data_IF_385130090909
#
_entry.id   IF_385130090909
#
_cell.length_a   1.000
_cell.length_b   1.000
_cell.length_c   1.000
_cell.angle_alpha   90.00
_cell.angle_beta   90.00
_cell.angle_gamma   90.00
#
_symmetry.space_group_name_H-M   'P 1'
#
loop_
_entity.id
_entity.type
_entity.pdbx_description
1 polymer ?
#
# COMPACT_ATOMS: atom_id res chain seq x y z
N UNK A 1 16.38 -38.12 -12.81
CA UNK A 1 14.82 -38.19 -13.36
C UNK A 1 14.27 -36.98 -12.59
N UNK A 2 14.07 -35.36 -13.43
CA UNK A 2 13.58 -34.00 -12.57
C UNK A 2 12.27 -34.49 -11.94
N UNK A 3 12.18 -34.34 -10.26
CA UNK A 3 10.48 -33.98 -9.62
C UNK A 3 10.37 -33.14 -10.04
N UNK A 4 8.95 -33.41 -10.64
CA UNK A 4 7.45 -32.20 -10.94
C UNK A 4 7.04 -31.87 -10.03
N UNK A 5 7.58 -31.33 -9.02
CA UNK A 5 6.90 -30.52 -7.92
C UNK A 5 6.05 -29.74 -8.08
N UNK A 6 4.56 -29.53 -7.38
CA UNK A 6 4.20 -29.18 -7.60
C UNK A 6 3.80 -27.82 -6.94
N UNK A 7 4.14 -26.72 -6.60
CA UNK A 7 4.11 -25.89 -5.37
C UNK A 7 2.85 -24.67 -5.51
N UNK A 8 2.69 -24.12 -4.40
CA UNK A 8 1.56 -23.20 -3.70
C UNK A 8 2.51 -22.23 -2.94
N UNK A 9 1.94 -20.70 -3.61
CA UNK A 9 2.44 -19.48 -3.14
C UNK A 9 0.81 -19.08 -2.25
N UNK A 10 0.75 -19.15 -1.15
CA UNK A 10 -0.44 -19.04 -0.39
C UNK A 10 0.14 -17.28 0.14
N UNK A 11 -1.04 -16.57 0.27
CA UNK A 11 -1.00 -15.16 0.69
C UNK A 11 -2.24 -14.18 0.73
N UNK A 12 -2.23 -13.20 1.41
CA UNK A 12 -3.06 -12.26 1.57
C UNK A 12 -2.95 -11.62 0.21
N UNK A 13 -3.90 -10.17 -0.67
CA UNK A 13 -3.80 -9.70 -1.61
C UNK A 13 -2.35 -8.58 -1.71
N UNK A 14 -2.00 -8.50 -2.84
CA UNK A 14 -1.18 -7.28 -2.57
C UNK A 14 0.56 -7.72 -2.43
N UNK A 15 0.76 -8.82 -2.23
CA UNK A 15 1.93 -9.12 -1.00
C UNK A 15 3.08 -9.30 -2.19
N UNK A 16 3.15 -9.42 -3.11
CA UNK A 16 3.89 -9.41 -4.30
C UNK A 16 4.28 -10.47 -4.41
N UNK A 17 3.49 -11.26 -4.39
CA UNK A 17 3.47 -12.64 -4.98
C UNK A 17 3.77 -12.82 -6.07
N UNK A 18 3.08 -12.51 -7.12
CA UNK A 18 2.99 -12.59 -8.49
C UNK A 18 4.58 -12.51 -9.16
N UNK A 19 5.22 -10.85 -8.55
CA UNK A 19 6.66 -10.46 -8.89
C UNK A 19 7.40 -11.31 -8.51
N UNK A 20 7.49 -11.70 -6.89
CA UNK A 20 7.92 -13.12 -6.70
C UNK A 20 8.53 -13.98 -7.62
N UNK A 21 7.43 -14.75 -7.94
CA UNK A 21 7.38 -16.29 -8.89
C UNK A 21 8.25 -15.55 -10.13
N UNK A 22 7.38 -14.53 -10.57
CA UNK A 22 7.83 -14.14 -12.15
C UNK A 22 9.91 -13.41 -12.01
N UNK A 23 10.23 -13.44 -10.61
CA UNK A 23 11.61 -13.29 -10.37
C UNK A 23 12.48 -14.82 -10.63
N UNK A 24 11.87 -15.66 -10.16
CA UNK A 24 12.11 -16.55 -9.70
C UNK A 24 12.68 -17.97 -10.60
N UNK A 25 11.05 -17.36 -11.79
CA UNK A 25 10.79 -17.87 -13.05
C UNK A 25 9.94 -16.95 -14.13
N UNK A 26 11.21 -16.33 -14.62
CA UNK A 26 10.82 -15.21 -15.37
C UNK A 26 10.03 -15.92 -17.19
N UNK A 27 10.85 -17.14 -17.48
CA UNK A 27 10.09 -17.59 -18.64
C UNK A 27 8.99 -18.64 -18.83
N UNK A 28 7.99 -18.91 -17.53
CA UNK A 28 7.62 -19.12 -17.12
C UNK A 28 6.14 -18.91 -18.09
N UNK A 29 5.16 -19.58 -18.28
CA UNK A 29 3.81 -19.29 -18.45
C UNK A 29 2.75 -18.90 -17.59
N UNK A 30 2.21 -17.64 -17.70
CA UNK A 30 1.20 -17.42 -16.71
C UNK A 30 -0.25 -17.21 -16.88
N UNK A 31 -1.26 -18.07 -16.31
CA UNK A 31 -2.34 -18.17 -16.96
C UNK A 31 -3.47 -17.79 -15.82
N UNK A 32 -4.94 -17.13 -15.92
CA UNK A 32 -5.56 -16.89 -14.95
C UNK A 32 -6.27 -18.17 -14.21
N UNK A 33 -6.61 -18.60 -13.53
CA UNK A 33 -7.46 -19.26 -12.97
C UNK A 33 -9.21 -19.47 -12.87
N UNK A 34 -9.24 -17.84 -13.16
CA UNK A 34 -10.59 -17.69 -13.59
C UNK A 34 -10.99 -17.71 -14.89
N UNK A 35 -10.36 -18.32 -15.94
CA UNK A 35 -10.60 -18.44 -17.23
C UNK A 35 -10.24 -19.98 -17.21
N UNK A 36 -11.06 -20.53 -17.30
CA UNK A 36 -11.07 -22.52 -16.98
C UNK A 36 -10.67 -22.79 -18.77
N UNK A 37 -11.25 -22.03 -19.97
CA UNK A 37 -10.66 -22.76 -20.79
C UNK A 37 -9.20 -22.51 -21.23
N UNK A 38 -8.65 -21.24 -20.84
CA UNK A 38 -7.43 -21.22 -21.12
C UNK A 38 -6.28 -21.71 -19.97
N UNK A 39 -7.15 -22.27 -19.07
CA UNK A 39 -6.21 -23.21 -18.11
C UNK A 39 -5.92 -24.32 -18.76
N UNK A 40 -6.93 -25.12 -19.14
CA UNK A 40 -6.89 -25.96 -19.78
C UNK A 40 -6.00 -26.29 -20.75
N UNK A 41 -6.14 -25.34 -21.56
CA UNK A 41 -5.37 -24.90 -22.92
C UNK A 41 -3.73 -25.34 -22.48
N UNK A 42 -3.63 -24.25 -21.70
CA UNK A 42 -2.46 -23.89 -20.87
C UNK A 42 -1.81 -25.77 -20.43
N UNK A 43 -2.65 -25.91 -19.38
CA UNK A 43 -2.04 -27.24 -18.84
C UNK A 43 -1.73 -28.52 -20.06
N UNK A 44 -2.60 -28.51 -21.14
CA UNK A 44 -2.49 -29.47 -21.66
C UNK A 44 -0.88 -28.98 -22.39
N UNK A 45 -1.14 -27.47 -22.93
CA UNK A 45 0.32 -27.73 -24.08
C UNK A 45 1.44 -27.49 -23.55
N UNK A 46 1.63 -27.20 -22.12
CA UNK A 46 2.98 -26.57 -21.42
C UNK A 46 3.64 -28.05 -20.04
N UNK A 47 4.57 -28.08 -19.77
CA UNK A 47 5.41 -29.00 -18.78
C UNK A 47 5.91 -27.70 -18.20
N UNK A 48 5.31 -26.30 -18.15
CA UNK A 48 6.23 -25.45 -16.34
C UNK A 48 4.84 -24.41 -16.63
N UNK A 49 4.34 -24.70 -15.73
CA UNK A 49 3.01 -23.13 -16.06
C UNK A 49 3.08 -22.57 -14.33
N UNK A 50 2.87 -20.99 -13.91
CA UNK A 50 2.35 -20.55 -13.51
C UNK A 50 0.79 -20.23 -13.34
N UNK A 51 -0.09 -20.42 -11.97
CA UNK A 51 -1.31 -20.20 -12.38
C UNK A 51 -1.62 -19.56 -11.26
N UNK A 52 -2.44 -18.36 -11.53
CA UNK A 52 -2.92 -16.97 -10.49
C UNK A 52 -3.91 -17.02 -9.96
N UNK A 53 -4.35 -16.49 -8.82
CA UNK A 53 -5.77 -16.78 -8.29
C UNK A 53 -6.41 -17.66 -8.35
N UNK A 54 -5.51 -18.71 -8.06
CA UNK A 54 -5.84 -20.30 -7.89
C UNK A 54 -7.38 -20.43 -6.79
N UNK A 55 -7.63 -19.60 -5.66
CA UNK A 55 -8.65 -19.53 -4.94
C UNK A 55 -9.91 -19.85 -5.94
N UNK A 56 -9.89 -19.23 -7.08
CA UNK A 56 -11.48 -19.11 -8.21
C UNK A 56 -11.68 -20.42 -9.17
N UNK A 57 -10.51 -21.27 -8.97
CA UNK A 57 -10.49 -22.59 -9.02
C UNK A 57 -11.78 -23.73 -8.46
N UNK A 58 -12.60 -23.97 -9.25
CA UNK A 58 -14.18 -24.42 -8.61
C UNK A 58 -13.96 -25.90 -8.60
N UNK A 59 -13.25 -26.90 -9.31
CA UNK A 59 -12.99 -28.41 -9.22
C UNK A 59 -11.37 -28.21 -9.18
N UNK A 60 -10.12 -28.18 -8.59
CA UNK A 60 -9.03 -29.09 -7.87
C UNK A 60 -8.94 -30.59 -8.12
N UNK A 61 -9.57 -31.05 -7.91
CA UNK A 61 -9.74 -32.45 -8.62
C UNK A 61 -9.88 -33.00 -10.09
N UNK A 62 -10.01 -32.13 -10.95
CA UNK A 62 -10.12 -32.47 -13.07
C UNK A 62 -9.18 -31.62 -13.03
N UNK A 63 -7.77 -31.06 -12.54
CA UNK A 63 -7.08 -30.58 -12.69
C UNK A 63 -6.13 -31.72 -13.12
N UNK A 64 -5.61 -31.73 -14.39
CA UNK A 64 -4.06 -32.79 -14.16
C UNK A 64 -3.18 -32.23 -13.90
N UNK A 65 -2.02 -32.46 -13.07
CA UNK A 65 -0.53 -31.99 -12.68
C UNK A 65 0.51 -33.50 -13.13
N UNK A 66 -0.06 -34.37 -13.68
CA UNK A 66 1.28 -35.12 -13.56
C UNK A 66 2.45 -35.10 -14.43
N UNK A 67 3.47 -35.36 -14.37
CA UNK A 67 4.82 -35.06 -15.19
C UNK A 67 4.86 -33.11 -15.81
N UNK A 68 3.95 -32.10 -14.53
CA UNK A 68 3.95 -30.98 -14.85
C UNK A 68 4.42 -30.19 -13.71
N UNK A 69 5.29 -28.81 -13.59
CA UNK A 69 5.90 -28.12 -13.26
C UNK A 69 4.49 -27.01 -12.71
N UNK A 70 4.20 -26.94 -11.87
CA UNK A 70 3.17 -26.42 -11.55
C UNK A 70 3.30 -25.33 -9.97
N UNK A 71 3.18 -24.14 -10.38
CA UNK A 71 3.43 -23.43 -9.72
C UNK A 71 1.77 -22.33 -9.15
N UNK A 72 0.91 -22.48 -7.91
CA UNK A 72 0.01 -22.05 -8.17
C UNK A 72 -0.02 -20.49 -7.33
N UNK A 73 -0.30 -19.51 -7.43
CA UNK A 73 -0.56 -18.62 -5.98
C UNK A 73 -1.88 -18.31 -6.49
N UNK A 74 -2.12 -18.18 -4.75
CA UNK A 74 -3.61 -17.75 -4.08
C UNK A 74 -3.43 -16.79 -3.23
N UNK A 75 -4.67 -16.26 -3.34
CA UNK A 75 -5.02 -14.73 -2.03
C UNK A 75 -5.57 -15.30 -0.72
N UNK A 76 -6.10 -16.24 -1.05
CA UNK A 76 -6.91 -16.33 0.40
C UNK A 76 -6.07 -17.74 1.10
N UNK A 77 -5.70 -17.40 2.73
CA UNK A 77 -5.20 -18.43 3.48
C UNK A 77 -6.54 -19.12 4.09
N UNK A 78 -7.92 -19.23 3.20
CA UNK A 78 -8.37 -19.98 4.37
C UNK A 78 -8.69 -21.17 3.74
N UNK A 79 -8.17 -21.50 2.47
CA UNK A 79 -8.54 -23.10 1.81
C UNK A 79 -7.31 -24.00 1.73
N UNK A 80 -6.32 -23.61 2.74
CA UNK A 80 -5.18 -24.52 2.84
C UNK A 80 -5.20 -25.63 2.92
N UNK A 81 -6.16 -26.07 3.63
CA UNK A 81 -6.28 -28.22 3.89
C UNK A 81 -7.11 -28.53 2.29
N UNK A 82 -7.42 -27.99 1.23
CA UNK A 82 -8.10 -28.42 0.44
C UNK A 82 -6.70 -28.40 -0.83
N UNK A 83 -5.98 -27.47 -0.65
CA UNK A 83 -4.25 -27.51 -1.75
C UNK A 83 -3.56 -28.25 -1.05
N UNK A 84 -3.29 -29.04 0.39
CA UNK A 84 -2.50 -29.74 0.87
C UNK A 84 -2.44 -31.47 -0.07
N UNK A 85 -3.55 -31.94 -0.52
CA UNK A 85 -3.82 -33.27 -0.93
C UNK A 85 -2.93 -33.07 -2.31
N UNK A 86 -3.27 -31.60 -3.07
CA UNK A 86 -2.44 -31.67 -3.96
C UNK A 86 -1.51 -31.01 -4.03
N UNK A 87 -0.67 -29.91 -3.65
CA UNK A 87 0.91 -29.57 -3.26
C UNK A 87 1.80 -30.08 -2.49
N UNK A 88 2.69 -30.54 -2.67
CA UNK A 88 3.60 -30.94 -2.31
C UNK A 88 4.29 -29.77 -1.04
N UNK A 89 4.83 -28.84 -2.02
CA UNK A 89 4.97 -28.07 -1.26
C UNK A 89 4.19 -26.05 -1.28
N UNK A 90 4.16 -25.71 0.12
CA UNK A 90 3.08 -25.00 0.23
C UNK A 90 3.94 -24.04 0.98
N UNK A 91 4.21 -22.01 0.22
CA UNK A 91 4.61 -21.20 0.90
C UNK A 91 3.71 -20.30 1.49
N UNK A 92 3.78 -20.13 2.44
CA UNK A 92 2.89 -18.72 3.06
C UNK A 92 3.64 -17.61 3.35
N UNK A 93 3.01 -16.68 2.07
CA UNK A 93 4.02 -15.29 1.99
C UNK A 93 3.58 -14.51 3.50
N UNK A 94 4.13 -14.12 3.92
CA UNK A 94 3.73 -13.16 5.08
C UNK A 94 3.11 -11.89 4.94
N UNK A 95 2.32 -11.18 5.60
CA UNK A 95 1.86 -9.86 5.22
C UNK A 95 2.92 -8.73 5.24
N UNK A 96 2.57 -7.72 5.13
CA UNK A 96 3.87 -6.54 4.70
C UNK A 96 4.52 -5.98 5.76
N UNK A 97 3.70 -6.07 6.66
CA UNK A 97 3.93 -5.78 8.07
C UNK A 97 4.90 -6.45 8.70
N UNK A 98 5.12 -7.46 8.38
CA UNK A 98 5.70 -8.68 9.21
C UNK A 98 7.01 -8.80 8.52
N UNK A 99 7.25 -8.52 7.04
CA UNK A 99 8.46 -8.39 6.31
C UNK A 99 9.63 -8.04 7.25
N UNK A 100 10.70 -8.67 7.20
CA UNK A 100 12.30 -7.87 7.21
C UNK A 100 12.32 -7.04 6.34
N UNK A 101 12.13 -7.10 5.00
CA UNK A 101 12.20 -6.65 3.76
C UNK A 101 11.70 -4.96 3.31
N UNK A 102 10.93 -4.92 4.33
CA UNK A 102 9.85 -3.55 4.06
C UNK A 102 10.56 -2.58 4.34
N UNK A 103 11.63 -2.12 5.08
CA UNK A 103 12.20 -1.13 4.79
C UNK A 103 12.87 -0.86 3.52
N UNK A 104 13.44 -1.90 3.05
CA UNK A 104 14.04 -2.08 1.56
C UNK A 104 12.92 -1.96 0.33
N UNK A 105 11.63 -1.96 0.78
CA UNK A 105 11.01 -2.00 -0.28
C UNK A 105 10.40 -0.57 -0.49
N UNK A 106 10.10 -0.03 1.06
CA UNK A 106 9.74 1.56 0.80
C UNK A 106 10.86 2.51 0.50
N UNK A 107 12.25 2.22 0.19
CA UNK A 107 13.31 2.77 -0.30
C UNK A 107 12.80 2.53 -1.77
N UNK A 108 12.84 1.54 -2.48
CA UNK A 108 12.87 1.06 -4.02
C UNK A 108 11.54 1.77 -4.13
N UNK A 109 10.33 1.80 -3.44
CA UNK A 109 9.25 2.47 -4.60
C UNK A 109 9.26 4.09 -4.60
N UNK A 110 9.66 4.66 -3.09
CA UNK A 110 10.62 5.81 -2.51
C UNK A 110 11.19 6.48 -4.07
N UNK A 111 12.69 5.49 -4.70
CA UNK A 111 13.05 6.07 -5.70
C UNK A 111 12.32 6.14 -6.90
N UNK A 112 11.59 4.98 -7.16
CA UNK A 112 10.66 4.94 -8.48
C UNK A 112 9.76 5.96 -8.46
N UNK A 113 8.92 6.51 -7.28
CA UNK A 113 7.91 7.53 -7.38
C UNK A 113 9.10 9.09 -7.75
N UNK A 114 9.78 8.85 -6.59
CA UNK A 114 10.63 10.53 -6.64
C UNK A 114 11.54 10.30 -8.44
N UNK A 115 12.11 9.46 -9.23
CA UNK A 115 12.30 9.54 -10.59
C UNK A 115 10.93 9.95 -11.41
N UNK A 116 9.84 9.36 -11.15
CA UNK A 116 8.68 10.09 -11.70
C UNK A 116 8.04 11.52 -11.22
N UNK A 117 8.57 11.65 -10.50
CA UNK A 117 7.96 13.43 -10.02
C UNK A 117 9.12 14.14 -10.48
N UNK A 118 10.32 13.46 -11.09
CA UNK A 118 11.07 14.68 -10.95
C UNK A 118 11.83 14.86 -9.64
N UNK A 119 11.75 14.54 -8.60
CA UNK A 119 12.03 15.10 -7.31
C UNK A 119 13.57 14.53 -7.12
N UNK A 120 15.10 16.26 -7.22
CA UNK A 120 15.90 15.11 -7.03
C UNK A 120 16.20 14.64 -5.81
N UNK A 121 16.37 15.49 -4.45
CA UNK A 121 16.45 15.05 -3.14
C UNK A 121 14.91 14.83 -2.49
N UNK A 122 15.22 13.58 -1.90
CA UNK A 122 13.88 13.77 -0.93
C UNK A 122 14.09 13.32 0.35
N UNK A 123 13.67 13.44 1.59
CA UNK A 123 14.17 12.94 2.59
C UNK A 123 13.24 11.64 2.83
N UNK A 124 13.75 10.66 3.68
CA UNK A 124 13.25 8.95 3.97
C UNK A 124 11.98 9.48 4.50
N UNK A 125 11.32 8.91 4.14
CA UNK A 125 9.63 8.79 4.49
C UNK A 125 9.54 7.74 5.57
N UNK A 126 8.89 8.67 6.23
CA UNK A 126 8.97 8.03 7.78
C UNK A 126 7.99 6.31 7.45
N UNK A 127 8.02 5.50 8.56
CA UNK A 127 7.59 4.29 8.51
C UNK A 127 5.88 4.52 8.90
N UNK A 128 5.66 5.37 10.15
CA UNK A 128 4.87 6.36 10.74
C UNK A 128 3.41 6.29 9.58
N UNK A 129 3.74 7.30 9.16
CA UNK A 129 3.33 7.79 7.98
C UNK A 129 2.76 6.81 6.71
N UNK A 130 3.35 5.78 6.78
CA UNK A 130 3.14 4.45 5.51
C UNK A 130 1.54 3.75 5.99
N UNK A 131 0.98 3.50 5.11
CA UNK A 131 -0.23 2.66 5.16
C UNK A 131 -0.07 1.36 4.44
N UNK A 132 -0.28 0.29 5.50
CA UNK A 132 0.44 -1.07 4.86
C UNK A 132 -0.90 -1.83 5.23
N UNK A 133 -2.01 -0.97 5.02
CA UNK A 133 -3.71 -1.76 5.26
C UNK A 133 -3.92 -2.59 4.32
N UNK A 134 -3.57 -2.64 3.15
CA UNK A 134 -3.55 -3.58 2.01
C UNK A 134 -2.08 -3.90 1.24
N UNK A 135 -1.45 -3.89 1.99
CA UNK A 135 0.02 -4.43 1.75
C UNK A 135 0.70 -3.55 0.55
N UNK A 136 1.39 -4.21 -0.82
CA UNK A 136 2.25 -2.84 -1.81
C UNK A 136 1.03 -2.35 -2.18
N UNK A 137 -0.33 -2.37 -2.40
CA UNK A 137 -1.09 -1.28 -2.68
C UNK A 137 -1.60 -0.30 -2.12
N UNK A 138 -1.53 -0.23 -0.60
CA UNK A 138 -1.73 1.26 0.39
C UNK A 138 -0.37 1.42 0.55
N UNK A 139 0.70 0.64 0.82
CA UNK A 139 2.22 1.14 0.84
C UNK A 139 2.46 2.21 -0.38
N UNK A 140 2.40 1.56 -1.77
CA UNK A 140 3.07 2.53 -3.07
C UNK A 140 1.30 3.96 -2.84
N UNK A 141 0.25 3.51 -2.67
CA UNK A 141 -0.28 4.98 -2.29
C UNK A 141 -0.27 5.74 -1.48
N UNK A 142 0.40 5.53 -0.32
CA UNK A 142 0.69 6.39 1.06
C UNK A 142 2.41 6.89 0.52
N UNK A 143 2.98 6.14 0.15
CA UNK A 143 4.88 6.69 -0.36
C UNK A 143 4.18 8.04 -1.71
N UNK A 144 3.56 7.28 -2.90
CA UNK A 144 2.94 8.54 -3.67
C UNK A 144 2.43 10.03 -2.91
N UNK A 145 1.39 9.96 -2.11
CA UNK A 145 0.92 10.89 -1.41
C UNK A 145 1.76 11.45 -0.77
N UNK A 146 2.94 11.23 0.50
CA UNK A 146 3.97 11.50 1.32
C UNK A 146 4.96 12.58 0.25
N UNK A 147 5.06 11.77 -1.21
CA UNK A 147 6.12 12.63 -1.83
C UNK A 147 5.48 13.84 -2.66
N UNK A 148 4.37 13.23 -3.69
CA UNK A 148 3.56 14.81 -3.61
C UNK A 148 3.19 15.84 -2.92
N UNK A 149 2.75 15.74 -1.86
CA UNK A 149 2.95 16.81 -0.81
C UNK A 149 3.67 17.53 -0.54
N UNK A 150 5.17 16.70 -0.60
CA UNK A 150 6.39 17.33 -0.51
C UNK A 150 7.16 18.55 -1.67
N UNK A 151 6.52 18.33 -2.78
CA UNK A 151 6.39 18.97 -3.76
C UNK A 151 5.69 20.28 -4.22
N UNK A 152 4.83 20.77 -3.23
CA UNK A 152 3.73 21.80 -3.15
C UNK A 152 4.25 22.77 -3.05
N UNK A 153 4.06 23.82 -3.86
CA UNK A 153 4.24 25.31 -2.94
C UNK A 153 2.80 25.84 -2.76
N UNK A 154 3.10 27.36 -2.35
CA UNK A 154 1.98 27.71 -1.28
C UNK A 154 0.91 28.27 -2.63
N UNK A 155 1.45 28.27 -3.57
CA UNK A 155 -0.35 28.34 -4.51
C UNK A 155 -0.66 26.82 -4.78
N UNK A 156 -0.24 25.46 -4.96
CA UNK A 156 -0.64 24.34 -4.69
C UNK A 156 -1.55 24.04 -3.48
N UNK A 157 -0.87 24.48 -2.68
CA UNK A 157 -1.79 24.75 -1.29
C UNK A 157 -3.13 25.22 -1.19
N UNK A 158 -2.95 26.45 -1.66
CA UNK A 158 -4.24 27.09 -1.99
C UNK A 158 -5.28 26.94 -2.70
N UNK A 159 -4.73 26.06 -4.24
CA UNK A 159 -5.40 25.78 -4.84
C UNK A 159 -5.88 24.03 -4.46
N UNK A 160 -5.28 23.30 -3.57
CA UNK A 160 -5.89 22.35 -2.90
C UNK A 160 -7.22 22.67 -1.91
N UNK A 161 -6.78 24.02 -1.00
CA UNK A 161 -7.77 24.26 -0.43
C UNK A 161 -8.99 24.84 -0.89
N UNK A 162 -8.72 25.41 -2.23
CA UNK A 162 -9.85 26.34 -2.76
C UNK A 162 -10.67 25.13 -3.11
N UNK A 163 -10.29 24.23 -3.99
CA UNK A 163 -11.02 22.93 -4.36
C UNK A 163 -12.00 22.21 -3.02
N UNK A 164 -11.28 22.20 -1.97
CA UNK A 164 -11.86 21.27 -1.34
C UNK A 164 -13.54 22.37 -0.53
N UNK A 165 -12.93 23.17 0.01
CA UNK A 165 -13.58 24.32 0.21
C UNK A 165 -15.31 24.88 -1.02
N UNK A 166 -14.55 24.51 -1.93
CA UNK A 166 -15.68 24.92 -3.05
C UNK A 166 -16.87 23.91 -3.01
N UNK A 167 -16.42 23.00 -2.54
CA UNK A 167 -17.39 21.16 -2.62
C UNK A 167 -17.93 21.05 -1.33
N UNK A 168 -17.33 21.94 -0.51
CA UNK A 168 -17.78 21.56 1.26
C UNK A 168 -18.15 22.67 1.84
N UNK A 169 -17.91 24.08 0.98
CA UNK A 169 -18.72 25.43 2.32
C UNK A 169 -20.08 25.32 1.98
N UNK A 170 -20.85 25.47 2.97
CA UNK A 170 -22.62 25.70 3.01
C UNK A 170 -23.09 25.83 4.39
N UNK A 171 -24.43 26.29 4.23
CA UNK A 171 -25.04 26.90 4.94
C UNK A 171 -24.39 28.34 6.19
N UNK A 172 -24.36 28.38 7.13
CA UNK A 172 -24.31 29.62 7.59
C UNK A 172 -23.36 29.80 8.91
N UNK A 173 -22.71 28.48 8.64
CA UNK A 173 -21.44 29.13 9.65
C UNK A 173 -20.13 28.21 9.21
N UNK A 174 -20.11 27.91 7.91
CA UNK A 174 -19.15 27.57 7.24
C UNK A 174 -17.24 28.22 7.25
N UNK A 175 -17.70 29.44 7.74
CA UNK A 175 -15.88 30.13 8.59
C UNK A 175 -15.98 29.40 9.62
N UNK A 176 -16.44 29.12 10.79
CA UNK A 176 -15.98 28.27 11.59
C UNK A 176 -15.67 26.87 11.84
N UNK A 177 -16.51 26.48 11.08
CA UNK A 177 -16.70 24.68 10.78
C UNK A 177 -15.19 24.56 9.90
N UNK A 178 -14.62 25.17 8.79
CA UNK A 178 -13.18 25.78 8.27
C UNK A 178 -12.17 25.86 8.84
N UNK A 179 -12.60 26.81 9.77
CA UNK A 179 -11.31 27.37 10.40
C UNK A 179 -9.96 26.21 10.82
N UNK A 180 -10.49 25.28 11.14
CA UNK A 180 -9.23 24.33 11.66
C UNK A 180 -8.34 23.43 10.84
N UNK A 181 -8.59 23.72 9.19
CA UNK A 181 -8.13 23.60 8.23
C UNK A 181 -6.56 24.20 8.35
N UNK A 182 -6.60 25.15 8.55
CA UNK A 182 -5.42 26.43 8.62
C UNK A 182 -4.67 26.27 10.31
N UNK A 183 -5.76 26.81 11.19
CA UNK A 183 -5.09 26.78 12.54
C UNK A 183 -5.04 25.68 12.95
N UNK A 184 -5.12 24.36 12.89
CA UNK A 184 -4.59 22.95 13.21
C UNK A 184 -3.20 23.24 13.10
N UNK A 185 -3.35 22.63 12.10
CA UNK A 185 -1.65 22.33 11.43
C UNK A 185 -0.72 23.53 11.58
N UNK A 186 -1.14 25.15 11.57
CA UNK A 186 -0.29 25.96 12.30
C UNK A 186 0.13 25.86 13.33
N UNK A 187 -0.55 25.38 14.56
CA UNK A 187 -0.55 25.07 16.06
C UNK A 187 0.44 24.28 15.98
N UNK A 188 0.14 22.82 15.54
CA UNK A 188 0.93 21.38 15.84
C UNK A 188 2.51 21.86 14.96
N UNK A 189 2.66 22.33 13.89
CA UNK A 189 4.06 22.57 13.40
C UNK A 189 4.41 23.72 14.68
N UNK A 190 4.10 24.58 15.11
CA UNK A 190 4.19 25.67 15.48
C UNK A 190 4.75 24.96 17.23
N UNK A 191 4.09 24.06 18.07
CA UNK A 191 4.41 23.38 18.92
C UNK A 191 5.41 22.44 18.98
N UNK A 192 5.21 21.77 18.06
CA UNK A 192 6.80 20.84 17.81
C UNK A 192 7.60 22.07 17.59
N UNK A 193 8.00 23.17 16.68
CA UNK A 193 9.02 23.66 16.54
C UNK A 193 9.70 24.25 17.60
N UNK A 194 8.87 24.83 18.35
CA UNK A 194 9.16 25.71 20.14
C UNK A 194 9.32 25.47 20.76
N UNK A 195 8.08 23.77 21.09
CA UNK A 195 7.94 23.48 22.32
C UNK A 195 7.92 24.02 23.67
N UNK A 196 6.74 25.09 23.03
CA UNK A 196 6.62 26.23 23.88
C UNK A 196 5.54 26.73 23.62
N UNK A 197 4.30 26.97 24.40
CA UNK A 197 3.25 27.41 24.03
C UNK A 197 3.49 28.44 24.53
N UNK A 198 4.21 29.65 24.99
CA UNK A 198 4.63 31.27 25.59
C UNK A 198 5.27 31.79 24.34
N UNK A 199 6.11 30.71 23.82
CA UNK A 199 7.16 31.49 22.69
C UNK A 199 6.11 31.17 21.08
N UNK A 200 5.35 30.49 21.05
CA UNK A 200 4.41 30.01 20.18
C UNK A 200 3.46 30.96 19.95
N UNK A 201 2.32 31.69 21.40
CA UNK A 201 1.80 33.13 21.51
C UNK A 201 3.03 33.84 20.38
N UNK A 202 3.93 34.23 21.15
CA UNK A 202 4.54 35.19 20.57
C UNK A 202 4.88 35.32 19.11
N UNK A 203 5.26 34.56 18.77
CA UNK A 203 5.65 33.89 17.16
C UNK A 203 4.62 34.30 16.36
N UNK A 204 3.39 33.90 16.91
CA UNK A 204 1.55 33.69 16.21
C UNK A 204 1.28 35.54 16.12
N UNK A 205 1.96 36.20 16.91
CA UNK A 205 0.97 37.62 17.14
C UNK A 205 0.15 37.35 18.34
N UNK A 206 -0.24 36.51 18.65
CA UNK A 206 -1.53 35.73 19.86
C UNK A 206 -1.67 35.90 21.25
N UNK A 207 -2.51 36.65 21.82
CA UNK A 207 -1.88 36.49 23.23
C UNK A 207 -2.43 34.85 23.45
N UNK A 208 -1.52 34.38 24.48
CA UNK A 208 -1.42 33.20 25.41
C UNK A 208 -2.62 32.87 25.71
N UNK A 209 -2.98 33.52 26.40
CA UNK A 209 -4.45 32.11 26.49
C UNK A 209 -5.48 32.41 25.15
N UNK A 210 -5.48 32.97 24.70
CA UNK A 210 -6.13 32.90 22.92
C UNK A 210 -5.27 31.57 22.19
N UNK A 211 -4.35 31.35 22.44
CA UNK A 211 -3.35 30.27 22.19
C UNK A 211 -3.73 28.88 22.86
N UNK A 212 -4.01 28.96 24.12
CA UNK A 212 -4.34 28.09 25.10
C UNK A 212 -6.08 27.71 24.86
N UNK A 213 -6.65 28.69 24.58
CA UNK A 213 -8.16 28.04 24.33
C UNK A 213 -8.34 27.46 23.04
N UNK A 214 -7.57 27.55 22.05
CA UNK A 214 -7.77 26.99 20.43
C UNK A 214 -6.81 25.88 20.49
N UNK A 215 -5.74 25.22 21.11
CA UNK A 215 -5.23 24.06 21.78
C UNK A 215 -6.26 23.23 22.34
N UNK A 216 -6.64 23.77 23.39
CA UNK A 216 -7.81 23.08 24.30
C UNK A 216 -9.57 22.45 23.38
N UNK A 217 -9.75 23.27 22.90
CA UNK A 217 -11.24 24.44 21.35
C UNK A 217 -10.48 22.29 20.60
N UNK A 218 -9.41 22.54 19.81
CA UNK A 218 -9.12 21.43 18.77
C UNK A 218 -8.36 20.69 19.23
N UNK A 219 -8.09 20.02 20.40
CA UNK A 219 -8.03 18.92 21.31
C UNK A 219 -6.66 18.63 21.03
N UNK A 220 -5.51 19.54 20.91
CA UNK A 220 -4.11 19.06 20.38
C UNK A 220 -3.08 18.75 21.74
N UNK A 221 -2.61 17.86 21.88
CA UNK A 221 -1.94 17.30 23.03
C UNK A 221 -0.47 17.51 22.16
#
# INVERSE_FOLDING_TARGET
KPLYVSSLLIGEQHTGKRTFIQSLFPNSVYVDAENELELETALESNSELVIYNFEKVTTIKNLNFENKKIIAIANTTHKRQEYSDVFAFIYNMPNLREREDLTLLISHFQKQVEKALMIEESTPILKEKLDLSQNIKSLKASIYKELIIKTFDEEDIKGLLYDYLFSTVKGNNAYREHLGLYEIPLIEAGLKKYKSQLKLANVLGLNRNTLRKKIQEYDIH
#
